data_IF_495235128230
#
_entry.id   IF_495235128230
#
_cell.length_a   1.000
_cell.length_b   1.000
_cell.length_c   1.000
_cell.angle_alpha   90.00
_cell.angle_beta   90.00
_cell.angle_gamma   90.00
#
_symmetry.space_group_name_H-M   'P 1'
#
loop_
_entity.id
_entity.type
_entity.pdbx_description
1 polymer ?
#
# COMPACT_ATOMS: atom_id res chain seq x y z
N UNK A 1 -41.25 0.32 -4.47
CA UNK A 1 -40.98 1.46 -4.19
C UNK A 1 -39.53 2.03 -4.47
N UNK A 2 -39.11 2.35 -5.51
CA UNK A 2 -37.67 2.86 -5.85
C UNK A 2 -36.96 4.30 -5.29
N UNK A 3 -36.31 4.23 -4.66
CA UNK A 3 -35.70 5.76 -3.96
C UNK A 3 -35.06 6.37 -5.37
N UNK A 4 -36.17 7.61 -5.60
CA UNK A 4 -35.02 8.56 -6.55
C UNK A 4 -33.48 8.66 -5.62
N UNK A 5 -32.68 8.66 -6.91
CA UNK A 5 -31.01 8.89 -7.06
C UNK A 5 -30.83 10.74 -6.44
N UNK A 6 -30.02 11.23 -5.75
CA UNK A 6 -29.59 12.43 -6.02
C UNK A 6 -29.23 12.91 -7.35
N UNK A 7 -29.33 14.32 -7.67
CA UNK A 7 -29.00 14.91 -8.59
C UNK A 7 -27.44 14.46 -9.20
N UNK A 8 -27.35 13.69 -10.02
CA UNK A 8 -25.94 13.22 -10.61
C UNK A 8 -25.29 14.87 -11.31
N UNK A 9 -24.09 15.11 -10.51
CA UNK A 9 -23.26 16.43 -11.21
C UNK A 9 -22.76 16.44 -12.20
N UNK A 10 -22.49 16.79 -13.59
CA UNK A 10 -21.86 16.61 -14.38
C UNK A 10 -19.97 16.86 -14.21
N UNK A 11 -19.42 16.13 -14.60
CA UNK A 11 -18.08 16.35 -14.60
C UNK A 11 -17.18 17.40 -15.28
N UNK A 12 -16.99 18.49 -14.63
CA UNK A 12 -17.03 19.71 -15.39
C UNK A 12 -15.56 20.21 -16.06
N UNK A 13 -14.64 18.69 -15.96
CA UNK A 13 -13.03 19.07 -15.89
C UNK A 13 -12.89 18.21 -17.88
N UNK A 14 -11.88 18.79 -17.99
CA UNK A 14 -10.98 18.11 -19.16
C UNK A 14 -10.68 16.37 -18.77
N UNK A 15 -11.44 15.62 -19.79
CA UNK A 15 -11.29 14.77 -19.67
C UNK A 15 -10.01 14.28 -20.46
N UNK A 16 -9.06 14.62 -19.91
CA UNK A 16 -7.53 14.22 -20.76
C UNK A 16 -6.16 13.54 -19.40
N UNK A 17 -5.38 13.66 -19.89
CA UNK A 17 -3.90 13.52 -19.05
C UNK A 17 -3.74 14.66 -18.38
N UNK A 18 -3.93 15.23 -17.20
CA UNK A 18 -3.53 16.82 -17.06
C UNK A 18 -1.88 16.69 -16.62
N UNK A 19 -0.97 15.68 -16.75
CA UNK A 19 0.64 15.88 -16.58
C UNK A 19 1.04 14.94 -18.25
N UNK A 20 2.16 15.65 -18.06
CA UNK A 20 3.35 15.31 -18.89
C UNK A 20 3.61 13.89 -18.29
N UNK A 21 3.37 13.08 -19.62
CA UNK A 21 3.72 11.65 -19.16
C UNK A 21 5.01 11.47 -20.87
N UNK A 22 6.22 10.80 -20.56
CA UNK A 22 7.65 11.08 -21.30
C UNK A 22 6.71 9.49 -22.07
N UNK A 23 7.14 9.75 -23.08
CA UNK A 23 6.36 8.04 -24.14
C UNK A 23 7.26 6.91 -24.07
N UNK A 24 8.93 7.71 -23.22
CA UNK A 24 9.73 6.45 -22.95
C UNK A 24 9.98 6.13 -22.06
N UNK A 25 9.53 7.14 -20.55
CA UNK A 25 9.31 6.78 -19.47
C UNK A 25 9.01 5.20 -19.08
N UNK A 26 8.09 4.47 -19.89
CA UNK A 26 8.05 3.30 -19.12
C UNK A 26 6.61 3.17 -18.28
N UNK A 27 6.22 1.85 -17.51
CA UNK A 27 5.18 1.72 -16.62
C UNK A 27 5.43 2.40 -15.83
N UNK A 28 6.99 2.27 -15.06
CA UNK A 28 7.20 2.75 -13.65
C UNK A 28 6.86 4.41 -13.87
N UNK A 29 6.42 5.42 -14.47
CA UNK A 29 6.13 6.72 -14.85
C UNK A 29 4.96 6.53 -14.11
N UNK A 30 3.78 5.51 -14.60
CA UNK A 30 2.55 5.96 -13.89
C UNK A 30 2.64 5.33 -13.03
N UNK A 31 3.07 4.48 -12.39
CA UNK A 31 3.31 4.14 -10.87
C UNK A 31 3.28 5.18 -10.17
N UNK A 32 4.60 5.91 -10.64
CA UNK A 32 4.92 6.56 -9.55
C UNK A 32 3.91 7.94 -9.19
N UNK A 33 2.86 8.19 -10.18
CA UNK A 33 1.97 9.30 -10.15
C UNK A 33 0.97 9.02 -8.43
N UNK A 34 0.76 7.74 -8.94
CA UNK A 34 -0.11 7.51 -7.70
C UNK A 34 0.34 6.68 -6.74
N UNK A 35 1.89 6.61 -6.80
CA UNK A 35 2.58 5.92 -5.37
C UNK A 35 3.98 6.70 -5.06
N UNK A 36 3.69 8.34 -5.69
CA UNK A 36 5.18 8.88 -5.01
C UNK A 36 6.13 8.70 -3.90
N UNK A 37 7.00 9.22 -4.69
CA UNK A 37 8.34 9.22 -2.92
C UNK A 37 7.78 9.47 -1.70
N UNK A 38 6.77 10.32 -1.41
CA UNK A 38 6.62 11.56 -0.42
C UNK A 38 5.29 10.38 0.18
N UNK A 39 4.26 9.73 -0.45
CA UNK A 39 3.20 8.76 -0.08
C UNK A 39 4.28 7.53 0.43
N UNK A 40 4.90 7.30 -0.20
CA UNK A 40 5.23 5.61 0.18
C UNK A 40 6.48 6.49 1.62
N UNK A 41 7.40 6.82 1.41
CA UNK A 41 7.69 7.43 2.96
C UNK A 41 7.02 7.80 3.93
N UNK A 42 5.91 8.44 3.65
CA UNK A 42 5.11 8.83 4.81
C UNK A 42 4.11 7.24 5.18
N UNK A 43 4.05 6.64 4.18
CA UNK A 43 3.21 5.34 4.49
C UNK A 43 4.44 4.48 5.43
N UNK A 44 5.53 4.66 4.96
CA UNK A 44 6.85 3.46 6.01
C UNK A 44 7.32 4.22 6.61
N UNK A 45 6.93 5.64 6.97
CA UNK A 45 6.97 6.08 8.97
C UNK A 45 5.85 6.09 9.74
N UNK A 46 4.49 5.72 8.58
CA UNK A 46 3.41 5.57 9.73
C UNK A 46 3.77 3.75 10.05
N UNK A 47 4.20 3.16 9.33
CA UNK A 47 4.12 1.91 9.60
C UNK A 47 4.92 1.36 10.39
N UNK A 48 6.36 1.80 10.60
CA UNK A 48 7.51 1.75 11.70
C UNK A 48 6.64 2.81 12.98
N UNK A 49 6.55 3.73 12.72
CA UNK A 49 5.81 3.91 14.25
C UNK A 49 4.46 3.65 14.72
N UNK A 50 3.49 3.32 14.07
CA UNK A 50 2.94 1.59 14.65
C UNK A 50 3.94 0.55 15.34
N UNK A 51 4.35 0.11 14.65
CA UNK A 51 5.25 -1.10 15.06
C UNK A 51 6.30 -1.10 16.27
N UNK A 52 6.59 0.38 16.72
CA UNK A 52 6.89 0.73 17.76
C UNK A 52 6.10 0.56 18.67
N UNK A 53 4.73 1.32 18.76
CA UNK A 53 3.68 1.57 19.68
C UNK A 53 2.89 0.04 19.89
N UNK A 54 3.11 -0.96 19.06
CA UNK A 54 2.27 -2.45 19.30
C UNK A 54 3.47 -3.06 20.44
N UNK A 55 4.86 -2.66 19.92
CA UNK A 55 5.69 -3.44 20.43
C UNK A 55 6.14 -3.08 22.13
N UNK A 56 6.14 -1.52 22.01
CA UNK A 56 5.97 -1.08 23.56
C UNK A 56 4.98 -0.95 24.59
N UNK A 57 3.61 -1.39 23.88
CA UNK A 57 2.40 -2.03 24.74
C UNK A 57 2.34 -3.40 24.89
N UNK A 58 3.49 -4.28 24.30
CA UNK A 58 3.47 -5.71 24.76
C UNK A 58 4.22 -6.18 25.24
N UNK A 59 5.35 -5.14 25.53
CA UNK A 59 6.02 -5.24 26.51
C UNK A 59 5.78 -5.74 28.01
N UNK A 60 4.86 -5.50 28.20
CA UNK A 60 4.27 -6.54 29.85
C UNK A 60 3.76 -7.52 29.62
N UNK A 61 3.91 -8.66 28.22
CA UNK A 61 3.41 -9.97 28.14
C UNK A 61 4.76 -10.33 27.94
N UNK A 62 4.74 -11.07 28.86
CA UNK A 62 6.46 -12.33 28.84
C UNK A 62 6.06 -13.76 28.00
N UNK A 63 6.52 -13.54 26.64
CA UNK A 63 6.07 -14.78 25.73
C UNK A 63 7.12 -14.33 24.70
N UNK A 64 8.43 -15.21 24.98
CA UNK A 64 9.85 -15.35 24.24
C UNK A 64 9.52 -16.10 22.78
N UNK A 65 8.13 -16.40 22.86
CA UNK A 65 8.11 -17.02 21.23
C UNK A 65 7.53 -16.12 20.33
N UNK A 66 7.34 -14.62 20.41
CA UNK A 66 6.45 -13.81 19.34
C UNK A 66 7.19 -13.54 18.47
N UNK A 67 7.26 -14.01 17.53
CA UNK A 67 8.11 -13.41 16.30
C UNK A 67 7.84 -11.64 16.06
N UNK A 68 7.22 -10.62 16.72
CA UNK A 68 6.84 -9.98 16.84
C UNK A 68 8.06 -8.71 17.63
N UNK A 69 8.60 -9.93 18.35
CA UNK A 69 9.93 -9.21 18.96
C UNK A 69 11.17 -8.64 18.36
N UNK A 70 11.01 -9.48 17.37
CA UNK A 70 12.70 -9.44 16.40
C UNK A 70 12.06 -8.64 14.62
N UNK A 71 10.93 -7.82 15.22
CA UNK A 71 10.54 -6.65 14.11
C UNK A 71 11.53 -5.52 14.01
N UNK A 72 12.01 -5.10 12.40
CA UNK A 72 12.99 -4.60 11.83
C UNK A 72 12.31 -3.55 11.48
N UNK A 73 12.66 -1.85 11.50
CA UNK A 73 11.79 -0.95 10.42
C UNK A 73 11.99 -0.91 9.49
N UNK A 74 11.16 -1.32 8.33
CA UNK A 74 10.52 -0.93 7.04
C UNK A 74 11.11 0.22 6.67
N UNK A 75 11.87 -0.11 5.72
CA UNK A 75 12.37 0.81 4.63
C UNK A 75 11.82 1.49 3.21
N UNK A 76 12.01 2.58 2.67
CA UNK A 76 11.09 2.55 1.24
C UNK A 76 11.41 1.58 0.53
N UNK A 77 12.53 0.88 0.30
CA UNK A 77 12.25 0.24 -0.99
C UNK A 77 11.61 -1.43 -0.67
N UNK A 78 12.02 -1.68 0.68
CA UNK A 78 11.08 -2.68 1.34
C UNK A 78 9.43 -2.45 0.80
N UNK A 79 9.18 -0.98 1.17
CA UNK A 79 7.82 -1.30 1.23
C UNK A 79 7.45 -1.01 -0.28
N UNK A 80 8.61 -0.22 -0.91
CA UNK A 80 8.06 -0.75 -2.54
C UNK A 80 7.43 -1.93 -2.91
N UNK A 81 8.53 -2.69 -2.62
CA UNK A 81 8.46 -4.14 -2.85
C UNK A 81 7.44 -5.09 -2.56
N UNK A 82 6.95 -4.54 -1.48
CA UNK A 82 5.79 -5.17 -0.33
C UNK A 82 4.69 -5.21 -1.30
N UNK A 83 4.22 -3.56 -2.02
CA UNK A 83 3.31 -3.24 -3.23
C UNK A 83 3.37 -3.46 -4.39
N UNK A 84 4.60 -3.87 -4.74
CA UNK A 84 4.51 -4.95 -5.80
C UNK A 84 4.10 -6.31 -5.85
N UNK A 85 4.69 -6.83 -4.88
CA UNK A 85 3.70 -7.64 -4.41
C UNK A 85 2.42 -8.19 -4.46
N UNK A 86 1.89 -7.12 -3.37
CA UNK A 86 0.24 -7.08 -3.36
C UNK A 86 -0.19 -6.88 -4.71
N UNK A 87 0.52 -5.90 -5.77
CA UNK A 87 -0.09 -5.65 -7.03
C UNK A 87 -0.26 -7.32 -7.68
N UNK A 88 1.06 -7.66 -7.35
CA UNK A 88 0.96 -9.38 -8.57
C UNK A 88 -0.25 -10.05 -8.23
N UNK A 89 -0.29 -10.13 -6.51
CA UNK A 89 -1.73 -10.59 -6.04
C UNK A 89 -2.59 -10.75 -6.33
N UNK A 90 -2.93 -9.25 -6.88
CA UNK A 90 -4.15 -9.05 -7.99
C UNK A 90 -4.47 -9.78 -9.12
N UNK A 91 -3.33 -9.92 -9.93
CA UNK A 91 -2.78 -10.84 -11.44
C UNK A 91 -3.35 -11.91 -10.89
N UNK A 92 -2.19 -12.45 -10.33
CA UNK A 92 -2.29 -14.44 -10.46
C UNK A 92 -3.18 -14.25 -8.44
N UNK A 93 -4.25 -14.96 -9.06
CA UNK A 93 -4.95 -15.51 -8.09
C UNK A 93 -5.17 -16.71 -7.27
N UNK A 94 -4.95 -16.97 -5.84
CA UNK A 94 -4.68 -17.79 -5.23
C UNK A 94 -6.45 -18.42 -4.30
N UNK A 95 -6.30 -19.55 -4.18
CA UNK A 95 -7.27 -19.87 -3.44
C UNK A 95 -7.55 -18.73 -1.60
N UNK A 96 -6.38 -18.65 -0.86
CA UNK A 96 -6.29 -17.89 -0.01
C UNK A 96 -5.44 -16.78 0.04
N UNK A 97 -5.79 -15.85 1.23
CA UNK A 97 -4.49 -14.84 1.29
C UNK A 97 -3.37 -15.50 1.77
N UNK A 98 -3.08 -16.55 2.93
CA UNK A 98 -1.95 -17.76 3.27
C UNK A 98 -1.49 -18.05 2.30
N UNK A 99 -1.92 -18.45 0.87
CA UNK A 99 -0.93 -19.36 0.08
C UNK A 99 -0.10 -18.24 -0.85
N UNK A 100 -0.15 -16.91 -0.51
CA UNK A 100 0.85 -16.02 -1.40
C UNK A 100 2.15 -16.16 -0.84
N UNK A 101 2.23 -16.64 1.37
CA UNK A 101 2.86 -16.65 1.76
C UNK A 101 3.40 -17.82 2.45
N UNK A 102 2.83 -18.77 1.90
CA UNK A 102 3.50 -20.02 2.30
C UNK A 102 4.50 -20.42 1.70
N UNK A 103 5.70 -20.97 1.63
CA UNK A 103 6.79 -21.52 1.17
C UNK A 103 6.72 -22.61 0.14
#
# INVERSE_FOLDING_TARGET
>A
MSAASGPRFPFEGDSALNFEVDPEGGVMQYFDLFFDNNLIDYITNETNRYASQVLRGRASTDTSTDKSQNWRDATVPEMRVFFALIMLQSIVRKPEIVHYWSR
#
